data_IF_012248910001
#
_entry.id   IF_012248910001
#
_cell.length_a   1.000
_cell.length_b   1.000
_cell.length_c   1.000
_cell.angle_alpha   90.00
_cell.angle_beta   90.00
_cell.angle_gamma   90.00
#
_symmetry.space_group_name_H-M   'P 1'
#
loop_
_entity.id
_entity.type
_entity.pdbx_description
1 polymer ?
#
# COMPACT_ATOMS: atom_id res chain seq x y z
N UNK A 1 -6.15 10.69 -7.92
CA UNK A 1 -5.87 9.51 -6.98
C UNK A 1 -5.30 9.62 -5.43
N UNK A 2 -5.60 9.37 -4.49
CA UNK A 2 -5.03 9.62 -3.37
C UNK A 2 -4.10 8.34 -3.05
N UNK A 3 -3.14 8.95 -2.00
CA UNK A 3 -1.62 7.58 -1.63
C UNK A 3 -2.01 7.63 -0.64
N UNK A 4 -2.41 6.43 0.22
CA UNK A 4 -2.38 5.97 1.50
C UNK A 4 -1.38 4.90 2.20
N UNK A 5 -0.98 5.23 3.07
CA UNK A 5 -0.32 4.18 3.79
C UNK A 5 -0.74 3.03 5.36
N UNK A 6 -0.53 2.08 5.05
CA UNK A 6 -1.52 1.10 5.98
C UNK A 6 0.00 -0.03 6.81
N UNK A 7 -0.25 -0.14 7.95
CA UNK A 7 0.54 -1.03 8.08
C UNK A 7 -0.39 -2.43 9.19
N UNK A 8 -0.48 -3.64 9.25
CA UNK A 8 -1.05 -4.45 10.19
C UNK A 8 -0.63 -4.47 11.50
N UNK A 9 0.61 -3.74 11.51
CA UNK A 9 1.09 -3.38 13.22
C UNK A 9 0.83 -2.46 13.46
N UNK A 10 0.22 -2.03 14.54
CA UNK A 10 -0.05 -0.95 15.56
C UNK A 10 0.97 -0.82 16.03
N UNK A 11 2.31 -0.22 14.96
CA UNK A 11 3.23 0.13 15.63
C UNK A 11 3.86 1.49 16.29
N UNK A 12 3.85 1.10 17.66
CA UNK A 12 4.43 1.46 18.80
C UNK A 12 5.72 1.22 18.59
N UNK A 13 7.07 2.07 17.57
CA UNK A 13 8.29 2.02 17.21
C UNK A 13 8.91 1.96 18.56
N UNK A 14 9.31 1.19 19.31
CA UNK A 14 10.20 1.20 20.92
C UNK A 14 11.57 2.05 20.35
N UNK A 15 12.44 2.76 21.32
CA UNK A 15 13.47 3.53 21.05
C UNK A 15 14.67 2.50 20.36
N UNK A 16 14.58 1.04 20.59
CA UNK A 16 15.34 0.40 19.67
C UNK A 16 14.64 -0.16 18.48
N UNK A 17 13.98 0.20 17.82
CA UNK A 17 13.47 -0.44 16.48
C UNK A 17 14.77 -0.33 15.27
N UNK A 18 14.95 -1.38 15.26
CA UNK A 18 15.71 -1.52 14.02
C UNK A 18 15.07 -1.60 12.87
N UNK A 19 16.11 -0.84 11.53
CA UNK A 19 15.30 -0.57 10.29
C UNK A 19 14.55 -1.05 9.26
N UNK A 20 15.02 -2.28 9.10
CA UNK A 20 14.31 -3.04 8.41
C UNK A 20 12.38 -3.24 8.55
N UNK A 21 11.59 -3.52 9.65
CA UNK A 21 10.64 -4.02 10.23
C UNK A 21 9.58 -2.69 10.41
N UNK A 22 10.18 -1.51 10.72
CA UNK A 22 9.35 -0.30 11.82
C UNK A 22 8.52 0.65 10.79
N UNK A 23 7.03 0.02 10.50
CA UNK A 23 6.46 1.16 9.22
C UNK A 23 6.51 2.26 9.92
N UNK A 24 6.91 2.95 11.11
CA UNK A 24 6.94 4.57 11.39
C UNK A 24 8.45 4.95 10.22
N UNK A 25 9.50 4.54 10.42
CA UNK A 25 10.49 4.06 9.36
C UNK A 25 10.07 4.62 8.12
N UNK A 26 9.94 3.27 7.69
CA UNK A 26 9.47 3.13 6.42
C UNK A 26 8.31 4.72 6.03
N UNK A 27 7.20 5.20 6.64
CA UNK A 27 6.63 6.17 6.29
C UNK A 27 6.94 7.71 6.07
N UNK A 28 7.98 7.92 7.38
CA UNK A 28 9.11 8.66 7.09
C UNK A 28 9.75 8.49 6.00
N UNK A 29 10.51 7.45 5.81
CA UNK A 29 11.32 7.33 4.20
C UNK A 29 10.35 7.45 3.15
N UNK A 30 9.50 7.63 2.96
CA UNK A 30 8.31 7.37 1.82
C UNK A 30 7.90 9.36 2.06
N UNK A 31 8.07 9.81 2.86
CA UNK A 31 7.65 10.98 3.12
C UNK A 31 8.56 12.31 2.65
N UNK A 32 9.74 11.39 2.63
CA UNK A 32 10.68 12.58 2.75
C UNK A 32 10.98 12.53 0.80
N UNK A 33 10.15 11.82 0.51
CA UNK A 33 10.23 11.77 -1.28
C UNK A 33 9.15 13.10 -1.99
N UNK A 34 9.58 13.72 -3.17
CA UNK A 34 8.62 15.11 -3.19
C UNK A 34 6.85 14.25 -3.38
N UNK A 35 7.13 13.17 -4.10
CA UNK A 35 5.55 12.56 -4.44
C UNK A 35 5.26 11.97 -3.96
N UNK A 36 5.29 11.38 -2.99
CA UNK A 36 5.25 10.54 -1.72
C UNK A 36 4.95 11.06 0.17
N UNK A 37 5.30 12.66 -0.16
CA UNK A 37 4.91 13.74 1.19
C UNK A 37 3.79 14.22 1.27
N UNK A 38 2.86 13.91 0.48
CA UNK A 38 0.96 13.85 1.03
C UNK A 38 0.97 12.50 1.60
N UNK A 39 1.77 11.01 2.13
CA UNK A 39 1.23 10.08 1.76
C UNK A 39 0.28 10.29 3.58
N UNK A 40 -0.72 9.57 3.36
CA UNK A 40 -1.86 9.55 4.80
C UNK A 40 -1.65 8.40 5.52
N UNK A 41 -1.59 8.29 6.84
CA UNK A 41 -1.62 6.89 7.50
C UNK A 41 -3.30 6.48 7.69
N UNK A 42 -3.73 5.34 7.28
CA UNK A 42 -4.58 4.56 7.52
C UNK A 42 -4.43 4.39 8.75
N UNK A 43 -5.50 4.33 10.13
CA UNK A 43 -5.36 3.83 11.12
C UNK A 43 -5.49 2.41 11.52
N UNK A 44 -4.96 1.71 12.27
CA UNK A 44 -4.92 0.24 12.55
C UNK A 44 -6.52 0.02 12.61
N UNK A 45 -6.39 -0.88 11.92
CA UNK A 45 -7.94 -1.13 11.48
C UNK A 45 -8.80 -0.62 10.38
N UNK A 46 -8.17 0.41 10.32
CA UNK A 46 -9.03 0.84 9.33
C UNK A 46 -9.51 0.09 7.93
N UNK A 47 -8.70 -0.60 7.41
CA UNK A 47 -9.21 -1.61 6.25
C UNK A 47 -10.00 -2.74 7.03
N UNK A 48 -10.73 -2.94 8.20
CA UNK A 48 -11.25 -3.49 8.59
C UNK A 48 -12.06 -3.70 10.65
N UNK A 49 -12.71 -3.31 10.61
CA UNK A 49 -14.25 -3.24 9.56
C UNK A 49 -14.25 -2.25 9.33
N UNK A 50 -13.85 -1.81 7.71
CA UNK A 50 -13.81 -0.16 7.32
C UNK A 50 -14.94 0.62 8.02
N UNK A 51 -14.17 2.07 8.55
CA UNK A 51 -15.10 3.02 8.96
C UNK A 51 -15.66 3.45 7.98
N UNK A 52 -16.95 3.46 8.04
CA UNK A 52 -17.90 4.43 6.98
C UNK A 52 -17.09 6.13 6.93
N UNK A 53 -16.35 6.31 7.63
CA UNK A 53 -15.42 7.26 7.45
C UNK A 53 -13.83 7.44 6.69
N UNK A 54 -13.59 6.07 6.29
CA UNK A 54 -12.01 6.05 5.75
C UNK A 54 -12.44 7.11 4.31
N UNK A 55 -11.29 8.16 4.08
CA UNK A 55 -11.91 8.54 2.65
C UNK A 55 -11.49 7.70 1.52
N UNK A 56 -10.82 6.72 1.74
CA UNK A 56 -10.65 5.60 0.40
C UNK A 56 -11.86 5.72 -0.64
N UNK A 57 -11.70 5.84 -1.94
CA UNK A 57 -12.35 5.89 -3.20
C UNK A 57 -11.82 4.96 -3.57
N UNK A 58 -12.32 4.05 -4.41
CA UNK A 58 -12.21 2.86 -5.31
C UNK A 58 -11.30 3.61 -6.58
N UNK A 59 -9.76 2.56 -6.73
CA UNK A 59 -8.97 3.62 -7.51
C UNK A 59 -7.90 4.39 -6.87
N UNK A 60 -8.08 4.16 -5.15
CA UNK A 60 -7.21 4.81 -4.32
C UNK A 60 -5.71 3.90 -4.34
N UNK A 61 -4.77 4.91 -4.32
CA UNK A 61 -2.95 3.60 -3.68
C UNK A 61 -2.83 3.40 -2.41
N UNK A 62 -3.13 2.15 -2.27
CA UNK A 62 -2.44 2.00 -0.63
C UNK A 62 -1.06 1.30 -0.50
N UNK A 63 -0.17 1.63 0.02
CA UNK A 63 1.01 1.37 0.02
C UNK A 63 0.56 0.48 1.41
N UNK A 64 0.67 -0.78 1.23
CA UNK A 64 0.92 -1.65 2.25
C UNK A 64 2.30 -2.04 3.02
N UNK A 65 2.80 -2.00 4.34
CA UNK A 65 4.06 -2.65 4.83
C UNK A 65 3.64 -3.34 5.86
N UNK A 66 4.36 -5.03 5.05
CA UNK A 66 4.20 -6.33 6.07
C UNK A 66 5.39 -6.59 6.45
N UNK A 67 5.63 -6.65 7.61
CA UNK A 67 6.39 -6.85 8.50
C UNK A 67 6.61 -8.50 8.35
N UNK A 68 5.82 -9.29 8.67
CA UNK A 68 5.78 -11.15 8.94
C UNK A 68 4.58 -11.68 8.13
N UNK A 69 4.74 -12.25 7.90
CA UNK A 69 4.01 -13.76 7.73
C UNK A 69 2.26 -13.71 7.85
N UNK A 70 2.12 -13.26 8.94
CA UNK A 70 1.35 -13.29 9.67
C UNK A 70 -0.11 -12.16 9.48
N UNK A 71 0.65 -11.41 9.79
CA UNK A 71 0.21 -9.85 8.93
C UNK A 71 0.12 -10.06 7.23
N UNK A 72 0.60 -10.69 6.65
CA UNK A 72 -0.04 -11.18 4.88
C UNK A 72 -1.01 -12.26 5.00
N UNK A 73 -0.79 -12.96 5.90
CA UNK A 73 -2.02 -14.34 5.87
C UNK A 73 -3.74 -13.44 6.30
N UNK A 74 -3.48 -12.67 6.96
CA UNK A 74 -4.67 -11.52 7.82
C UNK A 74 -5.34 -10.47 6.18
N UNK A 75 -4.12 -10.07 5.92
CA UNK A 75 -4.02 -9.70 4.53
C UNK A 75 -5.02 -10.49 3.53
N UNK A 76 -4.62 -11.35 3.08
CA UNK A 76 -5.45 -12.56 2.41
C UNK A 76 -6.51 -12.93 2.23
N UNK A 77 -6.88 -13.05 3.96
CA UNK A 77 -8.08 -13.51 4.29
C UNK A 77 -8.95 -12.63 3.75
N UNK A 78 -8.82 -11.24 3.84
CA UNK A 78 -9.76 -10.03 3.77
C UNK A 78 -9.45 -9.39 2.19
N UNK A 79 -8.80 -10.14 1.40
CA UNK A 79 -8.55 -9.30 0.20
C UNK A 79 -9.78 -8.90 -0.81
N UNK A 80 -10.30 -9.30 -0.03
CA UNK A 80 -12.05 -8.65 -1.16
C UNK A 80 -12.41 -7.41 -0.84
N UNK A 81 -11.73 -7.21 0.07
CA UNK A 81 -11.95 -5.35 0.96
C UNK A 81 -10.82 -4.56 0.41
N UNK A 82 -10.07 -5.16 -0.33
CA UNK A 82 -8.99 -4.67 -1.16
C UNK A 82 -8.81 -4.91 -2.52
N UNK A 83 -9.76 -5.06 -2.93
CA UNK A 83 -9.80 -5.36 -4.71
C UNK A 83 -10.00 -4.43 -5.40
N UNK A 84 -10.66 -3.08 -4.99
CA UNK A 84 -11.48 -2.34 -5.12
C UNK A 84 -9.93 -1.01 -5.61
N UNK A 85 -8.70 -1.03 -4.28
CA UNK A 85 -7.61 -0.34 -4.85
C UNK A 85 -7.20 -0.91 -5.35
N UNK A 86 -5.56 0.15 -5.46
CA UNK A 86 -4.22 -0.04 -6.16
C UNK A 86 -3.41 -0.64 -5.15
N UNK A 87 -2.91 -1.30 -5.20
CA UNK A 87 -2.12 -1.92 -3.77
C UNK A 87 -0.39 -1.54 -4.21
N UNK A 88 0.18 -1.34 -3.65
CA UNK A 88 1.89 -1.87 -3.07
C UNK A 88 2.20 -2.17 -2.10
N UNK A 89 3.04 -3.80 -2.11
CA UNK A 89 3.46 -4.06 -0.98
C UNK A 89 5.19 -3.69 -0.88
N UNK A 90 5.31 -2.90 0.39
CA UNK A 90 6.63 -2.94 0.98
C UNK A 90 6.47 -4.19 1.89
N UNK A 91 7.56 -5.56 1.90
CA UNK A 91 7.48 -6.80 2.37
C UNK A 91 8.53 -6.86 3.23
N UNK A 92 8.63 -7.60 4.27
CA UNK A 92 10.01 -7.50 5.12
C UNK A 92 10.48 -8.56 4.32
N UNK A 93 12.63 -9.01 4.79
CA UNK A 93 12.88 -10.01 3.51
C UNK A 93 12.37 -11.25 4.23
N UNK A 94 12.01 -11.57 5.51
CA UNK A 94 11.77 -12.45 5.89
C UNK A 94 10.16 -12.98 5.15
N UNK A 95 9.80 -12.13 4.62
CA UNK A 95 8.34 -12.53 4.00
C UNK A 95 8.49 -12.58 2.84
N UNK A 96 9.38 -11.68 2.05
CA UNK A 96 9.82 -12.25 0.46
C UNK A 96 9.97 -13.19 0.41
N UNK A 97 11.19 -13.68 1.28
CA UNK A 97 12.04 -15.39 0.66
C UNK A 97 11.28 -16.42 1.57
N UNK A 98 9.88 -16.33 2.89
CA UNK A 98 9.49 -16.76 3.14
C UNK A 98 7.98 -17.48 2.44
N UNK A 99 7.50 -16.25 1.31
CA UNK A 99 6.53 -16.92 0.90
C UNK A 99 5.93 -16.37 -0.66
N UNK A 100 5.35 -16.63 -1.56
CA UNK A 100 4.54 -15.68 -2.60
C UNK A 100 3.31 -15.69 -2.56
N UNK A 101 3.03 -15.76 -1.73
CA UNK A 101 1.08 -15.66 -1.31
C UNK A 101 1.03 -14.50 -1.04
N UNK A 102 1.75 -13.06 -0.76
CA UNK A 102 1.56 -11.36 -1.58
C UNK A 102 0.71 -11.97 -2.91
N UNK A 103 1.12 -12.28 -3.60
CA UNK A 103 0.78 -12.37 -5.09
C UNK A 103 -0.94 -12.39 -5.02
N UNK A 104 -1.65 -12.93 -4.28
CA UNK A 104 -2.83 -13.28 -4.07
C UNK A 104 -3.91 -11.92 -3.73
N UNK A 105 -2.75 -11.11 -2.94
CA UNK A 105 -3.67 -9.26 -3.12
C UNK A 105 -3.74 -8.55 -3.82
N UNK A 106 -2.95 -9.17 -5.67
CA UNK A 106 -2.70 -8.84 -6.49
C UNK A 106 -1.83 -7.07 -6.91
N UNK A 107 -0.98 -7.08 -6.53
CA UNK A 107 -0.35 -6.21 -5.71
C UNK A 107 0.23 -5.70 -7.54
N UNK A 108 0.08 -4.22 -8.06
CA UNK A 108 0.44 -3.34 -8.75
C UNK A 108 2.05 -3.42 -8.51
N UNK A 109 2.99 -3.78 -7.21
CA UNK A 109 4.50 -3.29 -7.21
C UNK A 109 4.20 -4.33 -5.87
N UNK A 110 5.58 -4.81 -5.74
CA UNK A 110 6.38 -5.39 -4.08
C UNK A 110 7.71 -5.17 -4.36
N UNK A 111 7.80 -4.29 -3.29
CA UNK A 111 8.94 -3.82 -2.80
C UNK A 111 9.67 -4.36 -1.39
N UNK A 112 11.08 -5.03 -0.77
CA UNK A 112 11.16 -5.50 -0.03
C UNK A 112 12.05 -3.74 1.12
N UNK A 113 12.01 -4.21 2.48
CA UNK A 113 12.34 -3.02 3.03
C UNK A 113 13.62 -2.54 2.49
N UNK A 114 14.21 -3.44 2.04
CA UNK A 114 15.98 -2.90 1.79
C UNK A 114 16.20 -2.30 0.53
N UNK A 115 15.15 -2.33 -0.42
CA UNK A 115 15.39 -2.08 -1.30
C UNK A 115 15.01 -0.05 -1.86
N UNK A 116 15.83 0.56 -2.53
CA UNK A 116 15.76 1.90 -2.46
C UNK A 116 14.36 2.54 -2.77
N UNK A 117 13.70 3.28 -2.03
CA UNK A 117 12.47 4.41 -1.77
C UNK A 117 12.84 4.86 -3.97
N UNK A 118 13.71 5.13 -4.43
CA UNK A 118 13.67 5.76 -5.66
C UNK A 118 13.16 5.06 -7.03
N UNK A 119 12.66 3.50 -6.49
CA UNK A 119 12.05 2.42 -7.27
C UNK A 119 10.33 2.95 -6.78
N UNK A 120 10.08 2.84 -5.25
CA UNK A 120 8.65 3.14 -5.38
C UNK A 120 8.50 4.79 -6.08
N UNK A 121 9.16 5.73 -6.00
CA UNK A 121 8.40 6.81 -6.13
C UNK A 121 8.33 7.19 -7.63
N UNK A 122 9.55 6.18 -8.83
CA UNK A 122 8.98 5.91 -10.06
C UNK A 122 7.49 4.89 -10.46
N UNK A 123 7.55 4.08 -9.73
CA UNK A 123 6.08 3.14 -9.68
C UNK A 123 5.19 4.24 -9.38
N UNK A 124 4.98 4.77 -8.02
CA UNK A 124 3.83 5.84 -7.83
C UNK A 124 3.47 6.65 -8.77
N UNK A 125 4.62 7.08 -9.64
CA UNK A 125 4.69 8.17 -11.07
C UNK A 125 3.65 7.54 -11.81
N UNK A 126 4.47 6.21 -12.06
CA UNK A 126 3.67 5.49 -13.30
C UNK A 126 2.23 5.18 -12.91
N UNK A 127 1.95 4.83 -12.01
CA UNK A 127 0.54 4.44 -11.45
C UNK A 127 -0.35 5.69 -11.86
N UNK A 128 0.21 6.45 -11.22
CA UNK A 128 -0.88 8.01 -11.36
C UNK A 128 -0.89 8.25 -12.85
N UNK A 129 0.60 7.79 -13.71
CA UNK A 129 0.24 8.47 -14.88
C UNK A 129 -0.89 7.55 -15.81
N UNK A 130 -1.14 5.91 -15.61
CA UNK A 130 -2.04 5.36 -15.80
C UNK A 130 -3.49 5.60 -15.30
N UNK A 131 -3.60 6.22 -14.82
CA UNK A 131 -5.11 6.90 -13.96
C UNK A 131 -5.54 8.35 -14.97
N UNK A 132 -4.57 8.96 -15.64
CA UNK A 132 -4.76 9.85 -16.82
C UNK A 132 -4.90 9.60 -17.88
N UNK A 133 -4.96 8.77 -18.19
CA UNK A 133 -4.85 7.52 -20.10
C UNK A 133 -5.79 6.28 -19.84
N UNK A 134 -6.95 6.45 -18.43
CA UNK A 134 -8.51 5.75 -18.89
C UNK A 134 -8.75 6.53 -20.03
N UNK A 135 -9.02 5.95 -21.23
CA UNK A 135 -9.93 6.91 -21.48
C UNK A 135 -11.57 6.81 -20.94
N UNK A 136 -12.70 8.47 -21.08
CA UNK A 136 -13.72 8.44 -20.74
C UNK A 136 -14.80 7.24 -21.37
N UNK A 137 -15.46 6.78 -20.71
CA UNK A 137 -16.36 5.50 -21.32
C UNK A 137 -17.30 6.69 -22.14
N UNK A 138 -17.36 5.95 -24.17
CA UNK A 138 -18.13 6.48 -24.78
C UNK A 138 -19.61 6.46 -24.37
N UNK A 139 -19.89 8.12 -24.16
CA UNK A 139 -21.75 7.66 -23.70
C UNK A 139 -22.06 7.26 -25.01
N UNK A 140 -23.12 6.41 -24.96
CA UNK A 140 -23.70 6.00 -25.83
C UNK A 140 -25.05 6.54 -26.20
N UNK A 141 -24.73 7.20 -27.19
CA UNK A 141 -26.09 8.16 -27.61
C UNK A 141 -27.12 7.52 -28.07
N UNK A 142 -28.31 7.68 -27.54
CA UNK A 142 -29.97 7.53 -27.23
C UNK A 142 -29.66 6.58 -28.73
N UNK A 143 -30.77 5.90 -29.51
CA UNK A 143 -32.12 5.78 -30.18
C UNK A 143 -32.60 5.39 -29.74
#
# INVERSE_FOLDING_TARGET
MNVFFYSPRRAACPNDCSYPDCAERCLWALRSRPVLAAVERLPYGALFPLPKRAPLRSGDLIIVHIADLRELEDLIDHRQALAHYRLVLIVSDQVYDGSRRYHLLNPRYIATTRQDAGDLETVVNRIAQQVDAEPEPVRAVSH
#
